data_IF_855271298232
#
_entry.id   IF_855271298232
#
_cell.length_a   1.000
_cell.length_b   1.000
_cell.length_c   1.000
_cell.angle_alpha   90.00
_cell.angle_beta   90.00
_cell.angle_gamma   90.00
#
_symmetry.space_group_name_H-M   'P 1'
#
loop_
_entity.id
_entity.type
_entity.pdbx_description
1 polymer ?
#
# COMPACT_ATOMS: atom_id res chain seq x y z
N UNK A 1 -0.61 9.83 -10.22
CA UNK A 1 0.58 10.11 -9.29
C UNK A 1 1.63 8.98 -10.14
N UNK A 2 3.33 9.06 -9.76
CA UNK A 2 4.07 8.32 -10.60
C UNK A 2 5.13 7.85 -9.49
N UNK A 3 4.80 6.68 -9.48
CA UNK A 3 5.36 5.92 -8.26
C UNK A 3 6.38 5.50 -8.43
N UNK A 4 7.48 5.65 -7.92
CA UNK A 4 8.94 5.09 -8.36
C UNK A 4 8.87 3.55 -8.02
N UNK A 5 9.07 2.15 -8.62
CA UNK A 5 8.82 1.58 -8.56
C UNK A 5 10.36 0.73 -8.71
N UNK A 6 10.47 0.13 -7.34
CA UNK A 6 12.25 -0.31 -7.37
C UNK A 6 12.19 -1.75 -8.35
N UNK A 7 13.43 -1.96 -9.08
CA UNK A 7 13.40 -3.73 -8.88
C UNK A 7 12.86 -4.80 -8.35
N UNK A 8 13.25 -4.66 -7.84
CA UNK A 8 13.03 -5.95 -6.33
C UNK A 8 11.94 -5.03 -5.38
N UNK A 9 11.07 -5.47 -4.87
CA UNK A 9 9.87 -4.51 -4.13
C UNK A 9 10.31 -5.60 -2.54
N UNK A 10 10.65 -4.86 -1.60
CA UNK A 10 10.82 -5.52 -0.46
C UNK A 10 9.56 -4.66 0.69
N UNK A 11 8.82 -5.73 1.40
CA UNK A 11 7.74 -4.98 2.40
C UNK A 11 8.39 -3.78 3.19
N UNK A 12 9.16 -3.24 3.29
CA UNK A 12 9.96 -1.69 4.11
C UNK A 12 9.90 -1.04 2.84
N UNK A 13 9.63 -1.21 1.68
CA UNK A 13 9.95 -0.37 0.71
C UNK A 13 8.26 0.60 0.05
N UNK A 14 7.37 -0.56 0.21
CA UNK A 14 5.92 -0.78 0.15
C UNK A 14 5.28 0.16 1.41
N UNK A 15 5.78 -0.31 2.22
CA UNK A 15 5.02 0.51 3.60
C UNK A 15 5.66 2.17 3.40
N UNK A 16 6.66 2.59 3.00
CA UNK A 16 7.60 3.74 3.05
C UNK A 16 6.49 4.45 1.80
N UNK A 17 6.30 3.49 0.25
CA UNK A 17 5.68 4.46 -0.39
C UNK A 17 4.51 4.63 0.20
N UNK A 18 3.56 3.60 0.83
CA UNK A 18 2.09 4.02 1.33
C UNK A 18 1.76 4.72 2.13
N UNK A 19 2.91 5.01 3.46
CA UNK A 19 2.72 6.01 4.65
C UNK A 19 3.15 6.90 3.95
N UNK A 20 3.51 7.32 2.98
CA UNK A 20 4.21 8.60 2.20
C UNK A 20 2.69 9.43 1.38
N UNK A 21 1.85 8.52 1.07
CA UNK A 21 0.64 8.97 0.63
C UNK A 21 -0.27 9.68 1.76
N UNK A 22 -0.41 11.28 1.30
CA UNK A 22 -1.61 12.11 1.68
C UNK A 22 -3.06 11.98 1.49
N UNK A 23 -3.26 11.18 0.72
CA UNK A 23 -4.55 10.78 0.14
C UNK A 23 -4.40 8.64 0.18
N UNK A 24 -5.68 8.80 1.81
CA UNK A 24 -5.71 7.20 2.01
C UNK A 24 -6.19 6.10 0.75
N UNK A 25 -7.18 6.34 -0.30
CA UNK A 25 -7.54 5.78 -1.48
C UNK A 25 -6.10 5.86 -2.44
N UNK A 26 -5.49 6.54 -2.32
CA UNK A 26 -3.99 6.65 -3.37
C UNK A 26 -3.04 5.27 -2.82
N UNK A 27 -3.43 5.63 -1.42
CA UNK A 27 -2.23 4.34 -0.22
C UNK A 27 -2.67 3.32 -1.17
N UNK A 28 -4.58 3.32 -0.81
CA UNK A 28 -4.91 1.66 -1.50
C UNK A 28 -5.06 0.84 -2.87
N UNK A 29 -4.75 2.52 -3.79
CA UNK A 29 -4.56 1.95 -4.83
C UNK A 29 -2.72 1.46 -5.07
N UNK A 30 -2.10 1.97 -4.50
CA UNK A 30 -0.42 1.55 -4.78
C UNK A 30 -0.98 0.39 -4.26
N UNK A 31 -1.17 0.04 -3.10
CA UNK A 31 -0.96 -1.41 -2.19
C UNK A 31 -1.39 -2.19 -3.04
N UNK A 32 -2.78 -1.90 -4.35
CA UNK A 32 -3.51 -3.05 -5.09
C UNK A 32 -2.23 -3.06 -6.00
N UNK A 33 -1.83 -2.27 -6.23
CA UNK A 33 -0.98 -2.25 -8.05
C UNK A 33 0.41 -2.74 -7.18
N UNK A 34 0.44 -2.59 -6.57
CA UNK A 34 2.33 -3.84 -5.84
C UNK A 34 1.79 -5.34 -6.06
N UNK A 35 0.87 -5.38 -5.90
CA UNK A 35 0.17 -7.26 -6.22
C UNK A 35 0.23 -7.55 -7.74
N UNK A 36 -0.57 -6.91 -8.54
CA UNK A 36 -0.29 -6.75 -9.82
C UNK A 36 1.34 -6.76 -10.42
N UNK A 37 1.57 -5.73 -10.10
CA UNK A 37 3.30 -5.45 -10.34
C UNK A 37 4.74 -6.20 -9.92
N UNK A 38 4.46 -6.96 -9.32
CA UNK A 38 5.59 -7.56 -8.35
C UNK A 38 4.30 -9.05 -7.93
N UNK A 39 4.12 -10.31 -8.86
CA UNK A 39 3.47 -11.19 -8.84
C UNK A 39 3.68 -12.21 -7.66
N UNK A 40 5.10 -12.03 -7.88
CA UNK A 40 5.87 -13.06 -6.58
C UNK A 40 5.87 -12.28 -5.13
N UNK A 41 5.42 -11.15 -5.24
CA UNK A 41 5.29 -10.29 -3.87
C UNK A 41 3.90 -10.62 -2.96
N UNK A 42 4.37 -10.92 -1.78
CA UNK A 42 3.47 -11.23 -0.86
C UNK A 42 3.03 -10.37 -0.06
N UNK A 43 1.88 -9.63 -0.12
CA UNK A 43 1.84 -7.99 1.55
C UNK A 43 1.74 -9.18 2.92
N UNK A 44 2.33 -8.86 3.65
CA UNK A 44 2.77 -9.54 5.62
C UNK A 44 1.64 -8.31 5.73
N UNK A 45 1.94 -9.01 7.37
CA UNK A 45 0.84 -8.03 8.39
C UNK A 45 1.40 -6.98 8.39
N UNK A 46 2.44 -6.55 8.66
CA UNK A 46 2.66 -5.07 8.92
C UNK A 46 2.39 -4.66 7.80
N UNK A 47 2.19 -4.66 6.27
CA UNK A 47 1.71 -3.67 5.15
C UNK A 47 0.21 -3.61 5.45
N UNK A 48 -0.55 -4.60 5.67
CA UNK A 48 -1.91 -4.87 6.36
C UNK A 48 -2.34 -3.92 7.17
N UNK A 49 -1.37 -3.87 8.24
CA UNK A 49 -1.61 -3.03 9.39
C UNK A 49 -1.55 -1.86 9.26
N UNK A 50 -0.76 -1.57 8.01
CA UNK A 50 -0.41 0.75 7.76
C UNK A 50 -1.41 0.56 6.73
N UNK A 51 -1.83 -0.51 5.62
CA UNK A 51 -3.17 0.30 5.11
C UNK A 51 -4.24 0.17 6.30
N UNK A 52 -4.73 -0.64 6.65
CA UNK A 52 -5.61 -0.74 7.93
C UNK A 52 -5.57 0.69 8.32
N UNK A 53 -4.45 0.75 9.18
CA UNK A 53 -4.57 1.78 10.03
C UNK A 53 -4.62 3.66 9.14
N UNK A 54 -4.26 3.61 7.85
CA UNK A 54 -4.24 4.93 7.19
C UNK A 54 -5.92 5.07 6.71
N UNK A 55 -6.18 4.37 6.04
CA UNK A 55 -8.26 4.12 5.58
C UNK A 55 -9.01 4.23 6.98
N UNK A 56 -8.47 3.45 8.01
CA UNK A 56 -9.19 3.59 9.19
C UNK A 56 -9.43 5.30 9.96
N UNK A 57 -7.56 5.66 10.07
CA UNK A 57 -8.05 6.99 10.50
C UNK A 57 -8.64 7.82 9.05
N UNK A 58 -8.97 7.84 7.97
CA UNK A 58 -9.55 8.69 7.52
C UNK A 58 -11.15 8.34 7.63
N UNK A 59 -11.63 7.49 7.90
CA UNK A 59 -13.19 6.60 8.35
C UNK A 59 -13.30 5.68 6.88
N UNK A 60 -12.43 5.27 6.13
CA UNK A 60 -12.41 4.82 4.53
C UNK A 60 -12.42 2.98 4.24
N UNK A 61 -12.41 2.43 5.69
CA UNK A 61 -11.85 1.28 5.93
C UNK A 61 -13.06 0.47 5.24
N UNK A 62 -13.50 0.92 4.63
CA UNK A 62 -14.56 -0.08 3.72
C UNK A 62 -14.43 -0.37 2.07
N UNK A 63 -13.40 0.80 1.84
CA UNK A 63 -12.98 0.66 0.78
C UNK A 63 -11.67 -0.62 0.57
N UNK A 64 -11.41 -0.72 1.49
CA UNK A 64 -10.78 -2.33 1.26
C UNK A 64 -11.51 -3.67 0.86
N UNK A 65 -12.31 -3.28 0.32
CA UNK A 65 -13.06 -4.74 -0.56
C UNK A 65 -12.18 -5.36 -1.57
#
# INVERSE_FOLDING_TARGET
>A
MTVRWPRLLTPTYLSQIIRNQKNPLTALQIFKEAKYKYPIYCHNGPIYATIIGILGNAGQICEMK
#
